data_IF_091299766182
#
_entry.id   IF_091299766182
#
_cell.length_a   1.000
_cell.length_b   1.000
_cell.length_c   1.000
_cell.angle_alpha   90.00
_cell.angle_beta   90.00
_cell.angle_gamma   90.00
#
_symmetry.space_group_name_H-M   'P 1'
#
loop_
_entity.id
_entity.type
_entity.pdbx_description
1 polymer ?
#
# COMPACT_ATOMS: atom_id res chain seq x y z
N UNK A 1 15.88 -1.18 -2.62
CA UNK A 1 15.50 -1.39 -1.81
C UNK A 1 16.20 -1.38 0.07
N UNK A 2 15.76 -0.16 0.36
CA UNK A 2 15.89 0.20 1.54
C UNK A 2 14.96 -0.05 3.07
N UNK A 3 15.70 -0.79 4.09
CA UNK A 3 14.66 -1.21 5.54
C UNK A 3 15.19 -0.77 6.08
N UNK A 4 14.60 -0.30 7.54
CA UNK A 4 14.69 0.04 8.63
C UNK A 4 15.60 -0.84 9.57
N UNK A 5 15.47 -2.26 9.17
CA UNK A 5 16.37 -3.34 9.67
C UNK A 5 16.07 -4.22 9.41
N UNK A 6 17.42 -5.47 9.62
CA UNK A 6 17.28 -6.54 8.84
C UNK A 6 16.02 -7.35 8.80
N UNK A 7 15.80 -8.19 7.70
CA UNK A 7 14.23 -9.36 7.90
C UNK A 7 14.61 -9.88 8.50
N UNK A 8 12.98 -9.75 9.71
CA UNK A 8 13.07 -10.95 10.95
C UNK A 8 13.17 -12.38 10.84
N UNK A 9 12.33 -12.62 9.18
CA UNK A 9 12.74 -14.15 8.36
C UNK A 9 14.15 -14.58 8.83
N UNK A 10 15.34 -13.89 8.63
CA UNK A 10 16.70 -14.21 8.99
C UNK A 10 16.53 -15.45 10.35
N UNK A 11 16.15 -15.22 10.97
CA UNK A 11 15.83 -15.62 12.77
C UNK A 11 15.59 -17.67 12.33
N UNK A 12 14.91 -18.05 11.41
CA UNK A 12 14.25 -18.92 10.51
C UNK A 12 15.01 -19.77 9.84
N UNK A 13 16.10 -19.36 9.61
CA UNK A 13 17.02 -19.91 8.58
C UNK A 13 17.50 -21.21 9.28
N UNK A 14 17.46 -22.42 8.57
CA UNK A 14 18.02 -23.80 9.06
C UNK A 14 17.41 -24.10 9.93
N UNK A 15 16.00 -23.60 10.48
CA UNK A 15 15.36 -24.14 11.51
C UNK A 15 13.63 -24.98 10.98
N UNK A 16 13.16 -25.76 11.13
CA UNK A 16 11.57 -26.20 10.82
C UNK A 16 10.87 -25.45 11.90
N UNK A 17 9.86 -24.82 11.53
CA UNK A 17 8.85 -23.87 12.31
C UNK A 17 7.19 -24.19 11.51
N UNK A 18 6.59 -23.89 12.19
CA UNK A 18 5.11 -23.96 12.24
C UNK A 18 5.27 -22.74 11.37
N UNK A 19 3.99 -23.44 10.50
CA UNK A 19 3.92 -21.91 8.96
C UNK A 19 2.93 -21.01 9.26
N UNK A 20 2.64 -20.55 10.50
CA UNK A 20 1.65 -19.28 11.13
C UNK A 20 2.52 -18.73 11.33
N UNK A 21 4.08 -18.91 12.14
CA UNK A 21 4.95 -18.55 12.75
C UNK A 21 5.72 -18.10 11.43
N UNK A 22 5.84 -18.91 10.96
CA UNK A 22 6.88 -18.74 9.28
C UNK A 22 6.08 -17.28 8.54
N UNK A 23 5.25 -17.24 8.06
CA UNK A 23 4.32 -16.02 7.75
C UNK A 23 4.54 -14.94 8.25
N UNK A 24 4.40 -15.00 9.69
CA UNK A 24 4.21 -14.14 10.70
C UNK A 24 5.44 -13.24 10.53
N UNK A 25 6.62 -14.07 10.71
CA UNK A 25 8.05 -13.67 10.50
C UNK A 25 8.45 -12.96 9.30
N UNK A 26 7.92 -13.50 7.81
CA UNK A 26 7.98 -12.77 7.30
C UNK A 26 7.20 -11.52 6.66
N UNK A 27 6.03 -11.26 7.41
CA UNK A 27 5.01 -10.58 7.45
C UNK A 27 5.58 -9.62 7.99
N UNK A 28 6.71 -9.49 8.88
CA UNK A 28 7.29 -8.22 9.71
C UNK A 28 8.39 -7.75 8.83
N UNK A 29 8.28 -8.37 7.50
CA UNK A 29 9.69 -7.63 6.82
C UNK A 29 8.84 -6.29 6.06
N UNK A 30 7.71 -5.73 6.30
CA UNK A 30 6.78 -5.32 5.65
C UNK A 30 6.85 -3.89 6.75
N UNK A 31 7.31 -4.45 7.55
CA UNK A 31 7.54 -3.00 8.85
C UNK A 31 8.83 -2.85 8.76
N UNK A 32 9.76 -3.68 8.12
CA UNK A 32 10.90 -3.05 8.14
C UNK A 32 11.34 -1.88 6.87
N UNK A 33 10.63 -2.69 5.92
CA UNK A 33 10.57 -1.77 4.14
C UNK A 33 10.18 -0.40 4.04
N UNK A 34 10.49 0.55 3.96
CA UNK A 34 10.51 1.83 3.46
C UNK A 34 9.56 1.70 2.59
N UNK A 35 8.43 3.04 2.50
CA UNK A 35 7.97 3.22 1.19
C UNK A 35 8.95 4.12 0.44
N UNK A 36 9.76 3.08 -0.59
CA UNK A 36 10.73 3.07 -1.27
C UNK A 36 10.73 5.08 -2.00
N UNK A 37 9.10 5.16 -2.77
CA UNK A 37 8.91 6.85 -3.33
C UNK A 37 9.23 7.70 -2.64
N UNK A 38 8.94 7.63 -1.50
CA UNK A 38 8.88 9.05 -0.13
C UNK A 38 10.62 9.20 0.03
N UNK A 39 11.40 7.77 -0.11
CA UNK A 39 12.88 8.13 0.08
C UNK A 39 13.31 8.83 -0.95
N UNK A 40 13.43 8.58 -2.23
CA UNK A 40 13.67 8.73 -3.51
C UNK A 40 13.10 10.56 -3.35
N UNK A 41 12.17 11.16 -2.42
CA UNK A 41 11.25 12.69 -2.61
C UNK A 41 12.29 13.21 -1.30
N UNK A 42 13.38 12.56 -0.62
CA UNK A 42 14.15 13.36 0.32
C UNK A 42 13.31 13.07 1.61
N UNK A 43 12.19 12.16 1.68
CA UNK A 43 11.83 11.99 3.32
C UNK A 43 12.99 11.38 4.48
N UNK A 44 13.38 11.61 5.17
CA UNK A 44 14.69 10.87 6.00
C UNK A 44 14.05 9.68 6.31
N UNK A 45 15.23 8.88 6.32
CA UNK A 45 14.56 7.41 6.86
C UNK A 45 14.60 7.44 8.35
N UNK A 46 14.58 7.34 9.30
CA UNK A 46 14.03 8.03 10.78
C UNK A 46 12.44 8.36 10.68
N UNK A 47 11.87 9.11 9.54
CA UNK A 47 10.59 9.40 9.89
C UNK A 47 9.96 8.81 8.26
N UNK A 48 10.84 8.28 7.39
CA UNK A 48 9.70 7.64 6.03
C UNK A 48 9.20 6.23 7.14
N UNK A 49 7.29 6.13 6.13
CA UNK A 49 6.60 5.24 6.93
C UNK A 49 7.39 3.66 6.20
N UNK A 50 6.91 2.52 6.47
CA UNK A 50 6.95 1.30 6.10
C UNK A 50 5.82 0.94 5.40
N UNK A 51 6.04 0.10 4.55
CA UNK A 51 4.79 -0.43 3.92
C UNK A 51 3.63 -0.79 4.67
N UNK A 52 4.25 -1.46 5.85
CA UNK A 52 2.88 -1.69 7.16
C UNK A 52 2.41 -0.48 7.46
N UNK A 53 3.18 0.56 7.48
CA UNK A 53 2.14 1.71 7.69
C UNK A 53 1.28 2.50 7.15
N UNK A 54 1.75 2.36 5.99
CA UNK A 54 0.99 2.33 4.45
C UNK A 54 -0.56 1.72 4.56
N UNK A 55 -0.04 0.48 4.95
CA UNK A 55 -1.25 -0.95 5.03
C UNK A 55 -2.32 -0.46 6.18
N UNK A 56 -1.66 -0.11 7.40
CA UNK A 56 -2.73 0.33 7.96
C UNK A 56 -3.14 1.67 8.01
N UNK A 57 -2.40 3.00 7.48
CA UNK A 57 -3.13 4.09 7.24
C UNK A 57 -5.03 3.08 6.39
N UNK A 58 -4.58 2.95 4.85
CA UNK A 58 -5.57 2.79 4.29
C UNK A 58 -6.18 1.45 4.70
N UNK A 59 -6.45 0.75 5.55
CA UNK A 59 -7.01 0.09 5.84
C UNK A 59 -8.61 0.51 6.73
N UNK A 60 -7.89 1.67 7.90
CA UNK A 60 -8.54 2.74 8.64
C UNK A 60 -9.85 3.75 7.64
N UNK A 61 -8.52 3.85 6.67
CA UNK A 61 -9.18 5.13 5.25
C UNK A 61 -10.24 4.33 4.76
N UNK A 62 -10.04 3.03 4.14
CA UNK A 62 -10.93 1.96 3.54
C UNK A 62 -12.41 2.00 4.79
N UNK A 63 -11.79 1.49 5.75
CA UNK A 63 -13.06 0.67 7.13
C UNK A 63 -14.04 2.62 7.13
N UNK A 64 -13.50 3.60 7.09
CA UNK A 64 -14.10 4.90 7.73
C UNK A 64 -14.99 4.95 6.55
N UNK A 65 -14.62 5.21 4.81
CA UNK A 65 -15.25 5.81 3.92
C UNK A 65 -15.92 4.37 3.66
N UNK A 66 -15.59 3.28 3.63
CA UNK A 66 -16.88 2.51 2.94
C UNK A 66 -18.15 2.57 4.02
N UNK A 67 -17.76 2.10 5.70
CA UNK A 67 -18.83 2.58 5.85
C UNK A 67 -20.22 3.75 6.33
N UNK A 68 -19.02 4.94 5.63
CA UNK A 68 -19.83 6.13 5.79
C UNK A 68 -20.12 6.48 4.53
N UNK A 69 -20.05 5.90 3.09
CA UNK A 69 -20.72 6.12 1.82
C UNK A 69 -21.10 4.91 1.17
N UNK A 70 -20.95 3.38 1.34
CA UNK A 70 -20.47 2.59 0.61
C UNK A 70 -21.16 1.22 1.34
N UNK A 71 -22.69 1.09 1.66
CA UNK A 71 -23.03 -0.10 3.03
C UNK A 71 -23.11 -0.96 2.22
N UNK A 72 -23.60 -1.14 0.59
CA UNK A 72 -23.67 -2.47 -0.01
C UNK A 72 -22.58 -3.16 -0.46
N UNK A 73 -21.33 -2.82 -0.09
CA UNK A 73 -19.81 -3.32 -0.50
C UNK A 73 -19.27 -4.31 0.87
N UNK A 74 -19.27 -5.41 0.39
CA UNK A 74 -18.53 -6.24 1.50
C UNK A 74 -17.60 -5.80 2.36
N UNK A 75 -17.80 -5.02 3.34
CA UNK A 75 -16.49 -4.57 4.09
C UNK A 75 -15.26 -5.81 5.22
N UNK A 76 -15.57 -7.00 5.06
CA UNK A 76 -15.12 -7.80 5.61
C UNK A 76 -13.84 -8.21 4.64
N UNK A 77 -14.70 -8.41 3.31
CA UNK A 77 -13.92 -8.80 2.16
C UNK A 77 -12.57 -7.55 1.76
N UNK A 78 -13.56 -6.38 1.46
CA UNK A 78 -12.66 -5.09 1.32
C UNK A 78 -11.11 -5.33 2.13
N UNK A 79 -11.22 -5.16 3.47
CA UNK A 79 -10.39 -5.55 4.44
C UNK A 79 -9.11 -6.32 4.57
N UNK A 80 -10.10 -7.51 4.11
CA UNK A 80 -9.17 -8.09 3.67
C UNK A 80 -8.29 -7.68 2.37
N UNK A 81 -8.72 -7.70 1.36
CA UNK A 81 -8.00 -7.14 0.51
C UNK A 81 -7.22 -6.38 0.72
N UNK A 82 -7.41 -5.52 1.22
CA UNK A 82 -6.47 -3.86 1.87
C UNK A 82 -5.20 -4.85 2.73
N UNK A 83 -5.46 -5.51 3.80
CA UNK A 83 -4.64 -6.32 4.46
C UNK A 83 -3.39 -7.44 3.67
N UNK A 84 -3.71 -7.42 2.78
CA UNK A 84 -3.03 -8.69 1.57
C UNK A 84 -2.12 -8.00 0.21
N UNK A 85 -2.82 -6.97 -0.11
CA UNK A 85 -2.98 -6.07 -1.49
C UNK A 85 -0.99 -5.60 -1.32
N UNK A 86 0.11 -5.99 -0.26
CA UNK A 86 0.94 -5.72 -1.10
C UNK A 86 1.97 -6.24 -0.39
N UNK A 87 1.02 -8.10 -0.09
CA UNK A 87 2.29 -9.03 0.41
C UNK A 87 3.32 -9.56 -0.31
N UNK A 88 3.15 -9.02 -1.68
CA UNK A 88 4.10 -9.26 -2.95
C UNK A 88 5.73 -8.66 -2.26
N UNK A 89 5.60 -7.64 -1.75
CA UNK A 89 7.01 -6.97 -1.47
C UNK A 89 7.58 -7.40 -0.15
N UNK A 90 7.13 -8.01 0.23
CA UNK A 90 8.12 -9.26 1.23
C UNK A 90 9.04 -9.46 0.41
N UNK A 91 9.38 -10.03 -0.64
CA UNK A 91 10.14 -10.55 -1.38
C UNK A 91 10.87 -9.75 -2.50
N UNK A 92 10.01 -8.79 -3.12
CA UNK A 92 10.09 -7.75 -4.48
C UNK A 92 10.58 -6.64 -3.58
N UNK A 93 10.31 -6.35 -2.68
CA UNK A 93 10.54 -4.75 -2.21
C UNK A 93 9.36 -3.90 -2.81
N UNK A 94 9.15 -2.78 -2.15
CA UNK A 94 8.39 -1.76 -2.87
C UNK A 94 8.97 -1.22 -4.05
N UNK A 95 8.40 -1.66 -5.24
CA UNK A 95 8.87 -1.20 -6.63
C UNK A 95 8.33 0.55 -6.77
N UNK A 96 8.79 0.81 -7.25
CA UNK A 96 8.60 2.68 -7.46
C UNK A 96 8.36 2.55 -9.28
N UNK A 97 8.13 3.34 -9.74
CA UNK A 97 8.16 3.90 -11.37
C UNK A 97 9.76 3.80 -11.96
N UNK A 98 10.42 4.01 -10.84
CA UNK A 98 11.83 5.20 -10.99
C UNK A 98 13.08 3.09 -11.11
N UNK A 99 12.41 2.22 -10.68
CA UNK A 99 12.93 1.18 -11.13
C UNK A 99 13.11 0.30 -12.12
N UNK A 100 12.36 0.80 -13.36
CA UNK A 100 12.17 0.47 -14.63
C UNK A 100 11.65 -0.73 -15.22
N UNK A 101 11.22 -1.33 -13.99
CA UNK A 101 10.39 -2.40 -13.92
C UNK A 101 9.27 -2.40 -15.06
N UNK A 102 8.42 -3.32 -15.89
CA UNK A 102 7.62 -3.62 -16.68
C UNK A 102 6.83 -3.79 -15.80
N UNK A 103 5.24 -3.50 -16.17
CA UNK A 103 3.88 -3.88 -15.33
C UNK A 103 4.03 -5.71 -15.01
N UNK A 104 4.20 -6.06 -16.03
CA UNK A 104 4.09 -7.65 -16.57
C UNK A 104 5.16 -8.14 -15.64
N UNK A 105 6.08 -8.02 -15.23
CA UNK A 105 7.20 -8.17 -15.01
C UNK A 105 7.40 -7.97 -13.40
N UNK A 106 6.83 -6.81 -12.94
CA UNK A 106 6.18 -6.89 -11.62
C UNK A 106 5.17 -7.26 -11.20
N UNK A 107 4.19 -7.49 -11.54
CA UNK A 107 2.78 -8.54 -11.43
C UNK A 107 3.06 -10.05 -11.54
N UNK A 108 4.29 -10.79 -12.27
CA UNK A 108 4.56 -12.30 -12.38
C UNK A 108 5.53 -12.73 -10.85
N UNK A 109 6.50 -11.62 -10.65
CA UNK A 109 6.96 -11.60 -9.10
C UNK A 109 6.39 -11.35 -8.08
N UNK A 110 5.10 -10.19 -7.73
CA UNK A 110 4.49 -10.26 -7.06
C UNK A 110 3.40 -11.71 -6.85
N UNK A 111 2.84 -11.98 -7.83
CA UNK A 111 2.37 -13.21 -8.14
C UNK A 111 3.00 -14.36 -7.24
N UNK A 112 4.49 -14.78 -7.64
CA UNK A 112 4.85 -15.92 -7.32
C UNK A 112 5.40 -15.48 -5.53
N UNK A 113 5.67 -14.31 -5.34
CA UNK A 113 5.94 -14.06 -3.78
C UNK A 113 4.66 -14.40 -2.97
N UNK A 114 3.18 -14.04 -3.60
CA UNK A 114 2.28 -14.31 -2.79
C UNK A 114 1.53 -15.88 -2.88
N UNK A 115 1.52 -16.10 -3.60
CA UNK A 115 2.03 -17.73 -3.86
C UNK A 115 2.22 -18.59 -2.87
N UNK A 116 3.75 -17.73 -2.84
CA UNK A 116 5.21 -18.49 -2.14
C UNK A 116 4.25 -18.19 -0.71
N UNK A 117 4.30 -17.15 -0.46
CA UNK A 117 3.63 -16.75 1.06
C UNK A 117 2.77 -17.78 1.82
N UNK A 118 1.90 -17.77 1.16
CA UNK A 118 0.70 -18.30 1.03
C UNK A 118 0.41 -19.80 0.45
N UNK A 119 1.27 -20.64 -0.27
CA UNK A 119 1.33 -22.02 -0.23
C UNK A 119 1.68 -22.76 1.22
N UNK A 120 2.20 -21.83 2.27
CA UNK A 120 2.76 -22.50 3.32
C UNK A 120 1.21 -22.13 4.68
N UNK A 121 0.11 -21.90 4.29
CA UNK A 121 -1.04 -21.11 5.32
C UNK A 121 -2.32 -22.08 4.80
N UNK A 122 -3.22 -22.73 6.05
CA UNK A 122 -4.21 -23.15 5.70
C UNK A 122 -5.15 -21.87 5.01
N UNK A 123 -6.32 -22.55 4.00
CA UNK A 123 -6.93 -21.52 3.36
C UNK A 123 -6.06 -20.85 2.32
N UNK A 124 -4.75 -20.92 2.32
CA UNK A 124 -3.88 -19.98 1.64
C UNK A 124 -4.51 -19.98 -0.05
N UNK A 125 -5.02 -20.60 -0.75
CA UNK A 125 -5.53 -21.05 -2.14
C UNK A 125 -6.67 -19.38 -1.77
N UNK A 126 -7.98 -19.31 -1.09
CA UNK A 126 -8.82 -18.50 -0.94
C UNK A 126 -8.16 -17.22 -0.83
N UNK A 127 -7.02 -16.66 -0.14
CA UNK A 127 -6.07 -15.62 -0.39
C UNK A 127 -5.56 -15.08 -1.23
N UNK A 128 -5.07 -16.41 -1.93
CA UNK A 128 -4.32 -16.25 -3.64
C UNK A 128 -5.48 -16.01 -4.35
N UNK A 129 -6.35 -16.13 -4.32
CA UNK A 129 -7.51 -15.77 -5.38
C UNK A 129 -8.46 -14.44 -4.76
N UNK A 130 -8.24 -13.94 -3.34
CA UNK A 130 -8.41 -12.85 -3.54
C UNK A 130 -7.51 -11.91 -3.78
N UNK A 131 -6.13 -11.70 -3.98
CA UNK A 131 -4.77 -10.83 -4.37
C UNK A 131 -5.38 -11.03 -5.83
N UNK A 132 -5.31 -11.93 -6.25
CA UNK A 132 -5.83 -12.20 -7.97
C UNK A 132 -6.93 -11.01 -8.27
N UNK A 133 -8.18 -11.29 -7.65
CA UNK A 133 -9.31 -10.23 -7.67
C UNK A 133 -8.91 -8.89 -6.92
N UNK A 134 -8.12 -8.32 -6.57
CA UNK A 134 -7.56 -7.32 -6.77
C UNK A 134 -7.04 -6.72 -7.43
N UNK A 135 -6.09 -7.50 -8.54
CA UNK A 135 -4.95 -7.82 -9.14
C UNK A 135 -5.85 -6.69 -10.32
N UNK A 136 -7.08 -8.04 -10.92
CA UNK A 136 -7.61 -7.88 -11.90
C UNK A 136 -8.23 -6.61 -11.54
N UNK A 137 -8.73 -5.91 -10.60
CA UNK A 137 -9.62 -4.68 -10.56
C UNK A 137 -10.79 -4.90 -11.39
N UNK A 138 -11.55 -5.38 -11.34
CA UNK A 138 -13.15 -6.11 -11.91
C UNK A 138 -14.23 -5.92 -10.95
N UNK A 139 -13.80 -6.20 -9.66
CA UNK A 139 -14.99 -6.09 -8.86
C UNK A 139 -15.30 -4.86 -8.33
N UNK A 140 -16.14 -4.35 -7.48
CA UNK A 140 -16.87 -3.45 -6.88
C UNK A 140 -15.98 -3.08 -5.70
N UNK A 141 -15.42 -4.16 -4.94
CA UNK A 141 -14.38 -3.82 -3.63
C UNK A 141 -13.14 -3.63 -4.51
N UNK A 142 -12.58 -4.30 -5.16
CA UNK A 142 -11.19 -4.00 -6.14
C UNK A 142 -11.46 -2.93 -5.99
N UNK A 143 -11.75 -2.22 -6.68
CA UNK A 143 -12.10 -0.72 -8.16
C UNK A 143 -12.26 -0.09 -6.54
N UNK A 144 -12.86 -0.27 -5.78
CA UNK A 144 -13.16 0.69 -4.63
C UNK A 144 -11.63 0.89 -3.91
N UNK A 145 -10.93 -0.28 -3.06
CA UNK A 145 -9.70 -0.32 -2.74
C UNK A 145 -8.38 0.24 -3.56
N UNK A 146 -8.56 0.07 -4.83
CA UNK A 146 -7.29 0.39 -5.63
C UNK A 146 -7.84 2.35 -5.12
N UNK A 147 -8.38 2.82 -5.43
CA UNK A 147 -8.57 4.32 -5.52
C UNK A 147 -8.38 4.84 -4.00
N UNK A 148 -8.81 4.09 -2.93
CA UNK A 148 -8.24 4.37 -1.46
C UNK A 148 -7.35 4.40 -0.80
N UNK A 149 -6.29 3.67 -1.69
CA UNK A 149 -4.70 2.90 -1.84
C UNK A 149 -4.06 4.48 -2.49
N UNK A 150 -4.62 4.97 -3.66
CA UNK A 150 -3.78 5.91 -4.25
C UNK A 150 -4.08 7.40 -3.15
N UNK A 151 -5.79 7.55 -3.22
CA UNK A 151 -5.84 8.60 -1.82
C UNK A 151 -5.38 8.52 -0.93
N UNK A 152 -4.95 7.26 0.08
CA UNK A 152 -3.88 7.34 0.98
C UNK A 152 -2.45 8.13 0.70
N UNK A 153 -2.18 7.37 -0.33
CA UNK A 153 -0.37 7.95 -0.43
C UNK A 153 -0.94 9.27 -0.81
N UNK A 154 -1.59 10.32 -1.52
CA UNK A 154 -1.97 11.91 -1.51
C UNK A 154 -2.41 12.16 -0.24
N UNK A 155 -2.91 11.61 0.61
CA UNK A 155 -3.01 12.07 2.27
C UNK A 155 -1.49 11.97 2.94
N UNK A 156 -1.00 11.33 2.89
CA UNK A 156 0.69 11.51 3.33
C UNK A 156 1.15 12.14 2.44
N UNK A 157 1.44 12.71 1.36
CA UNK A 157 2.08 13.63 0.40
C UNK A 157 2.00 15.06 1.08
N UNK A 158 0.72 15.04 1.62
CA UNK A 158 0.30 16.31 2.51
C UNK A 158 0.19 16.36 3.18
N UNK A 159 0.26 15.67 4.24
CA UNK A 159 1.48 15.49 5.59
C UNK A 159 3.12 15.96 5.52
N UNK A 160 3.31 15.04 4.52
CA UNK A 160 4.99 15.15 4.41
C UNK A 160 5.63 17.06 3.71
N UNK A 161 4.41 17.24 2.65
CA UNK A 161 4.36 18.59 2.42
C UNK A 161 4.65 19.75 3.79
N UNK A 162 3.65 19.18 4.35
CA UNK A 162 3.47 20.43 5.69
C UNK A 162 4.68 20.16 6.47
N UNK A 163 5.19 18.50 6.93
CA UNK A 163 5.73 18.11 8.48
C UNK A 163 7.60 19.04 7.66
N UNK A 164 7.61 18.45 6.56
CA UNK A 164 9.01 18.95 6.12
C UNK A 164 9.16 19.83 5.21
N UNK A 165 8.17 20.79 5.42
CA UNK A 165 7.99 22.52 4.57
C UNK A 165 8.53 22.35 3.14
N UNK A 166 7.88 20.95 2.74
CA UNK A 166 8.15 20.73 0.82
C UNK A 166 7.08 21.59 -0.12
N UNK A 167 7.95 21.90 -1.14
CA UNK A 167 6.86 23.14 -1.93
C UNK A 167 6.11 21.98 -2.68
N UNK A 168 4.86 22.35 -2.94
CA UNK A 168 3.83 21.27 -3.57
C UNK A 168 4.53 21.29 -4.98
N UNK A 169 5.41 21.55 -5.62
CA UNK A 169 6.18 21.13 -6.92
C UNK A 169 7.10 19.61 -6.49
N UNK A 170 7.55 19.50 -5.18
CA UNK A 170 8.35 18.04 -4.91
C UNK A 170 7.56 17.08 -4.88
N UNK A 171 6.24 16.82 -4.14
CA UNK A 171 5.90 15.63 -4.36
C UNK A 171 4.47 15.70 -5.29
N UNK A 172 3.90 16.71 -6.29
CA UNK A 172 3.25 16.50 -7.18
C UNK A 172 2.65 15.19 -8.21
N UNK A 173 4.59 14.33 -7.78
CA UNK A 173 3.46 12.80 -8.69
C UNK A 173 2.80 12.37 -7.66
N UNK A 174 2.66 12.29 -6.75
CA UNK A 174 1.57 11.26 -5.79
C UNK A 174 0.37 11.65 -6.24
N UNK A 175 0.17 13.01 -6.47
CA UNK A 175 -1.63 13.68 -7.06
C UNK A 175 -1.45 13.25 -8.40
N UNK A 176 -0.44 12.98 -9.44
CA UNK A 176 -0.73 12.97 -10.47
C UNK A 176 -1.48 11.77 -11.08
N UNK A 177 -1.39 10.62 -10.13
CA UNK A 177 -1.43 9.39 -10.49
C UNK A 177 -3.09 9.39 -9.89
N UNK A 178 -3.87 10.04 -8.75
CA UNK A 178 -5.11 10.25 -8.30
C UNK A 178 -5.80 10.84 -9.08
N UNK A 179 -5.14 12.46 -9.80
CA UNK A 179 -5.92 12.53 -10.84
C UNK A 179 -6.29 12.06 -11.99
N UNK A 180 -5.87 11.11 -12.65
CA UNK A 180 -6.18 10.07 -13.88
C UNK A 180 -6.81 8.55 -13.54
N UNK A 181 -6.80 8.44 -12.41
CA UNK A 181 -7.24 6.86 -11.87
C UNK A 181 -8.51 7.46 -11.09
N UNK A 182 -9.19 8.22 -10.22
CA UNK A 182 -10.14 8.43 -9.47
C UNK A 182 -11.20 8.20 -10.49
N UNK A 183 -12.10 7.60 -9.95
CA UNK A 183 -13.41 7.63 -10.98
C UNK A 183 -14.31 7.74 -10.04
N UNK A 184 -14.76 7.18 -8.95
CA UNK A 184 -16.00 7.08 -8.26
C UNK A 184 -16.27 8.72 -7.25
N UNK A 185 -17.39 9.45 -7.93
CA UNK A 185 -17.93 11.23 -7.56
C UNK A 185 -17.25 11.22 -5.66
N UNK A 186 -17.46 10.25 -4.87
CA UNK A 186 -17.12 10.64 -3.44
C UNK A 186 -16.02 10.46 -3.09
N UNK A 187 -14.80 9.81 -3.61
CA UNK A 187 -13.52 9.77 -3.81
C UNK A 187 -12.99 10.83 -4.02
N UNK A 188 -13.74 11.21 -5.46
CA UNK A 188 -13.10 12.60 -5.76
C UNK A 188 -13.70 14.22 -5.04
N UNK A 189 -14.88 13.73 -4.54
CA UNK A 189 -14.99 14.75 -3.82
C UNK A 189 -14.25 15.55 -2.41
N UNK A 190 -13.66 14.09 -1.93
CA UNK A 190 -12.67 13.78 -0.55
C UNK A 190 -11.55 14.02 -1.23
N UNK A 191 -11.06 13.93 -2.39
CA UNK A 191 -9.90 14.36 -3.01
C UNK A 191 -9.99 15.50 -3.48
N UNK A 192 -10.72 16.17 -3.77
CA UNK A 192 -10.41 17.73 -3.65
C UNK A 192 -10.59 18.83 -2.45
N UNK A 193 -11.02 18.18 -1.22
CA UNK A 193 -10.84 18.69 -0.23
C UNK A 193 -9.36 19.00 0.70
N UNK A 194 -8.70 17.63 0.21
CA UNK A 194 -7.45 17.11 0.52
C UNK A 194 -6.57 17.89 -0.55
N UNK A 195 -6.95 18.64 -1.88
CA UNK A 195 -6.33 19.36 -2.53
C UNK A 195 -6.22 20.83 -2.01
N UNK A 196 -7.56 21.16 -1.85
CA UNK A 196 -7.66 22.83 -1.23
C UNK A 196 -6.59 22.92 0.35
N UNK A 197 -6.75 21.72 0.85
CA UNK A 197 -6.07 21.44 2.47
C UNK A 197 -4.40 22.07 1.90
N UNK A 198 -3.94 21.17 0.35
CA UNK A 198 -2.45 21.55 0.25
C UNK A 198 -2.30 22.74 -0.43
N UNK A 199 -3.04 23.76 -1.10
CA UNK A 199 -2.90 24.83 -1.99
C UNK A 199 -2.81 25.75 -0.48
N UNK A 200 -3.50 25.79 0.74
CA UNK A 200 -3.99 26.56 1.74
C UNK A 200 -2.28 26.63 2.21
N UNK A 201 -1.78 25.46 2.70
CA UNK A 201 -0.19 25.45 3.58
C UNK A 201 0.73 26.12 3.37
N UNK A 202 1.02 26.52 1.77
CA UNK A 202 1.98 27.30 1.86
C UNK A 202 1.71 28.62 1.39
N UNK A 203 1.16 29.45 1.77
CA UNK A 203 0.72 30.61 1.39
C UNK A 203 1.09 31.40 3.24
N UNK A 204 2.19 30.61 3.99
CA UNK A 204 2.92 30.95 5.52
C UNK A 204 4.03 30.53 5.12
#
# INVERSE_FOLDING_TARGET
>A
MKTKNRNPALLLQGKKVNPIIEFYFELNHLKQLFRQGWLLKGIPENKCESVADHLFGTSILALIIVDSYFESLDMIKLLKMVLIHELGEIYIGDVTPHDHISKETKHEWEYKAVTEIFSKIPNGKNYIALWKEYEEGVTPESQLIRQIDYMEMAFQAVIYEHQYNKRNNELQEFFNFNDRKLKNKTLINLYKEVRKLRNTTNQK
#
